data_IF_679569033109
#
_entry.id   IF_679569033109
#
_cell.length_a   1.000
_cell.length_b   1.000
_cell.length_c   1.000
_cell.angle_alpha   90.00
_cell.angle_beta   90.00
_cell.angle_gamma   90.00
#
_symmetry.space_group_name_H-M   'P 1'
#
loop_
_entity.id
_entity.type
_entity.pdbx_description
1 polymer ?
#
# COMPACT_ATOMS: atom_id res chain seq x y z
N UNK A 1 37.98 -4.02 -15.17
CA UNK A 1 36.56 -4.69 -15.01
C UNK A 1 35.44 -3.58 -14.71
N UNK A 2 34.86 -3.03 -14.69
CA UNK A 2 34.14 -2.09 -14.61
C UNK A 2 33.14 -3.24 -13.69
N UNK A 3 32.71 -2.58 -12.36
CA UNK A 3 31.19 -3.01 -11.85
C UNK A 3 30.60 -2.86 -12.60
N UNK A 4 29.59 -3.20 -12.91
CA UNK A 4 28.28 -2.57 -13.92
C UNK A 4 27.51 -2.82 -12.17
N UNK A 5 27.11 -1.65 -11.22
CA UNK A 5 26.49 -2.25 -10.06
C UNK A 5 24.86 -2.53 -10.95
N UNK A 6 24.90 -3.80 -10.82
CA UNK A 6 23.13 -4.13 -10.72
C UNK A 6 22.24 -3.44 -9.96
N UNK A 7 21.40 -2.20 -10.83
CA UNK A 7 20.84 -1.40 -9.86
C UNK A 7 19.62 -2.29 -9.35
N UNK A 8 19.32 -2.22 -7.83
CA UNK A 8 18.46 -3.48 -7.74
C UNK A 8 16.84 -3.01 -7.84
N UNK A 9 16.05 -4.15 -8.32
CA UNK A 9 14.72 -4.06 -8.98
C UNK A 9 14.26 -2.73 -8.26
N UNK A 10 13.92 -2.64 -6.88
CA UNK A 10 13.54 -1.84 -5.75
C UNK A 10 13.66 -0.27 -6.15
N UNK A 11 14.75 0.01 -7.03
CA UNK A 11 15.87 1.22 -7.08
C UNK A 11 15.03 1.60 -8.32
N UNK A 12 14.81 0.82 -9.49
CA UNK A 12 14.15 0.95 -10.86
C UNK A 12 12.73 1.44 -10.78
N UNK A 13 12.04 0.61 -10.07
CA UNK A 13 10.70 1.16 -9.54
C UNK A 13 10.59 2.00 -8.66
N UNK A 14 11.53 2.40 -7.83
CA UNK A 14 11.28 4.01 -7.55
C UNK A 14 11.55 5.10 -8.17
N UNK A 15 12.83 4.61 -8.88
CA UNK A 15 12.87 5.72 -10.02
C UNK A 15 12.04 6.33 -11.21
N UNK A 16 11.44 5.52 -11.82
CA UNK A 16 9.80 5.44 -12.60
C UNK A 16 8.82 5.92 -11.79
N UNK A 17 8.56 5.40 -10.44
CA UNK A 17 7.77 5.84 -9.73
C UNK A 17 7.67 7.36 -9.63
N UNK A 18 8.90 8.03 -8.75
CA UNK A 18 9.38 9.26 -8.67
C UNK A 18 9.07 10.07 -9.81
N UNK A 19 8.96 9.44 -10.93
CA UNK A 19 9.26 10.22 -12.32
C UNK A 19 7.65 11.43 -12.28
N UNK A 20 6.97 10.16 -11.95
CA UNK A 20 5.36 10.98 -12.30
C UNK A 20 4.98 11.96 -10.73
N UNK A 21 5.61 11.74 -9.84
CA UNK A 21 5.47 12.47 -8.76
C UNK A 21 6.65 13.68 -8.51
N UNK A 22 6.43 14.52 -9.24
CA UNK A 22 7.27 15.73 -8.62
C UNK A 22 6.93 17.06 -7.57
N UNK A 23 5.69 16.52 -8.46
CA UNK A 23 4.88 18.07 -7.17
C UNK A 23 4.64 17.52 -5.94
N UNK A 24 4.83 18.95 -4.84
CA UNK A 24 4.93 18.51 -3.76
C UNK A 24 3.82 18.16 -3.26
N UNK A 25 3.07 19.44 -3.72
CA UNK A 25 1.59 18.58 -2.81
C UNK A 25 1.22 17.56 -3.68
N UNK A 26 1.45 16.90 -4.73
CA UNK A 26 0.62 15.85 -5.47
C UNK A 26 1.58 14.32 -4.29
N UNK A 27 3.03 14.60 -4.07
CA UNK A 27 3.57 14.17 -3.04
C UNK A 27 2.88 13.90 -1.41
N UNK A 28 2.56 15.11 -1.01
CA UNK A 28 1.85 15.06 0.15
C UNK A 28 0.65 14.42 0.21
N UNK A 29 -0.36 14.53 -0.66
CA UNK A 29 -1.46 13.56 -1.28
C UNK A 29 -1.44 12.41 -0.56
N UNK A 30 -0.33 11.70 -2.01
CA UNK A 30 0.03 10.17 -1.54
C UNK A 30 0.53 9.73 -0.92
N UNK A 31 1.31 10.52 0.09
CA UNK A 31 1.74 9.90 1.35
C UNK A 31 0.71 9.18 3.00
N UNK A 32 -0.82 10.31 2.40
CA UNK A 32 -2.15 9.93 3.07
C UNK A 32 -2.79 9.35 2.43
N UNK A 33 -2.82 9.20 1.14
CA UNK A 33 -3.91 8.69 0.13
C UNK A 33 -3.60 7.05 0.09
N UNK A 34 -2.50 6.78 -0.36
CA UNK A 34 -1.47 5.88 -0.86
C UNK A 34 -2.27 4.66 0.84
N UNK A 35 -1.74 5.35 1.96
CA UNK A 35 -1.64 3.97 3.20
C UNK A 35 -3.35 3.90 3.40
N UNK A 36 -4.04 5.16 3.21
CA UNK A 36 -5.93 5.37 3.39
C UNK A 36 -6.04 4.17 2.46
N UNK A 37 -5.94 4.42 0.84
CA UNK A 37 -6.19 2.79 -0.07
C UNK A 37 -5.69 1.77 0.16
N UNK A 38 -4.67 1.97 0.85
CA UNK A 38 -3.66 0.06 1.11
C UNK A 38 -5.03 -0.36 2.28
N UNK A 39 -5.16 0.22 3.07
CA UNK A 39 -6.19 -0.37 4.45
C UNK A 39 -7.35 -0.09 3.83
N UNK A 40 -7.73 0.41 3.44
CA UNK A 40 -9.10 0.11 2.62
C UNK A 40 -9.44 -0.97 2.05
N UNK A 41 -8.33 -1.34 1.25
CA UNK A 41 -8.36 -2.51 0.51
C UNK A 41 -8.14 -3.67 1.51
N UNK A 42 -7.41 -3.99 2.27
CA UNK A 42 -7.42 -5.09 3.02
C UNK A 42 -8.83 -5.34 4.19
N UNK A 43 -9.03 -3.48 4.50
CA UNK A 43 -10.63 -4.02 4.98
C UNK A 43 -11.43 -4.52 4.14
N UNK A 44 -11.85 -4.24 3.06
CA UNK A 44 -13.26 -4.69 1.69
C UNK A 44 -12.35 -6.36 1.73
N UNK A 45 -11.16 -6.70 1.38
CA UNK A 45 -10.88 -8.40 1.62
C UNK A 45 -11.26 -9.21 2.99
N UNK A 46 -10.98 -8.26 4.10
CA UNK A 46 -11.57 -8.80 5.18
C UNK A 46 -12.84 -9.08 5.36
N UNK A 47 -13.50 -8.23 4.65
CA UNK A 47 -15.29 -8.22 4.87
C UNK A 47 -15.64 -9.36 3.93
N UNK A 48 -14.98 -10.07 3.09
CA UNK A 48 -15.41 -11.16 2.26
C UNK A 48 -15.60 -12.15 2.95
N UNK A 49 -16.63 -13.03 3.50
CA UNK A 49 -17.40 -13.74 3.87
C UNK A 49 -16.10 -14.96 3.34
N UNK A 50 -15.78 -16.45 4.49
CA UNK A 50 -15.71 -17.11 3.91
C UNK A 50 -16.47 -18.58 4.89
N UNK A 51 -17.06 -19.19 3.79
CA UNK A 51 -18.03 -20.22 3.29
C UNK A 51 -17.60 -21.32 4.63
N UNK A 52 -16.17 -21.55 4.57
CA UNK A 52 -15.51 -22.67 5.48
C UNK A 52 -15.43 -22.39 7.10
N UNK A 53 -15.69 -23.79 7.34
CA UNK A 53 -16.04 -23.96 8.71
C UNK A 53 -14.50 -23.74 9.91
N UNK A 54 -13.60 -24.13 8.93
CA UNK A 54 -11.92 -23.87 9.64
C UNK A 54 -11.26 -22.83 9.41
N UNK A 55 -11.86 -21.56 9.12
CA UNK A 55 -11.90 -20.41 8.79
C UNK A 55 -12.11 -19.46 9.39
N UNK A 56 -11.72 -18.47 10.08
CA UNK A 56 -12.70 -16.83 10.63
C UNK A 56 -12.10 -15.73 8.99
N UNK A 57 -13.57 -14.88 9.69
CA UNK A 57 -13.00 -13.60 8.86
C UNK A 57 -11.82 -12.70 8.79
N UNK A 58 -11.66 -12.48 7.46
CA UNK A 58 -10.15 -12.11 7.57
C UNK A 58 -9.32 -12.39 6.71
N UNK A 59 -9.64 -14.04 6.17
CA UNK A 59 -8.15 -14.83 5.56
C UNK A 59 -8.14 -14.26 4.36
N UNK A 60 -8.87 -13.89 3.62
CA UNK A 60 -8.83 -13.44 2.48
C UNK A 60 -7.26 -12.37 2.41
N UNK A 61 -7.89 -11.35 3.04
CA UNK A 61 -6.97 -10.12 3.57
C UNK A 61 -5.74 -10.43 4.18
N UNK A 62 -5.62 -11.74 4.91
CA UNK A 62 -4.56 -12.43 5.39
C UNK A 62 -2.92 -13.07 4.04
N UNK A 63 -4.00 -13.58 3.22
CA UNK A 63 -3.55 -14.21 1.94
C UNK A 63 -3.13 -13.19 1.50
N UNK A 64 -3.86 -11.93 1.00
CA UNK A 64 -3.28 -11.17 -0.16
C UNK A 64 -2.10 -10.66 0.82
N UNK A 65 -1.66 -10.05 1.95
CA UNK A 65 -0.88 -9.20 2.86
C UNK A 65 0.01 -10.31 2.58
N UNK A 66 0.18 -11.48 3.14
CA UNK A 66 1.11 -12.04 3.21
C UNK A 66 2.20 -12.49 1.81
N UNK A 67 0.80 -12.60 0.18
CA UNK A 67 1.36 -12.48 -0.85
C UNK A 67 2.61 -11.40 -1.08
N UNK A 68 1.41 -10.15 -0.72
CA UNK A 68 2.36 -8.97 -1.04
C UNK A 68 3.78 -8.45 -0.36
N UNK A 69 3.51 -8.97 0.75
CA UNK A 69 4.60 -8.78 1.74
C UNK A 69 5.85 -9.89 1.31
N UNK A 70 5.33 -11.12 0.69
CA UNK A 70 6.44 -11.72 0.02
C UNK A 70 7.38 -11.38 -1.11
N UNK A 71 5.91 -10.36 -2.15
CA UNK A 71 7.05 -9.33 -3.27
C UNK A 71 7.69 -8.64 -2.55
N UNK A 72 7.45 -7.96 -1.48
CA UNK A 72 8.36 -6.51 -1.19
C UNK A 72 9.68 -7.54 -0.44
N UNK A 73 9.73 -8.27 0.09
CA UNK A 73 10.56 -9.30 1.25
C UNK A 73 11.86 -9.44 -0.43
N UNK A 74 11.24 -9.88 -1.39
CA UNK A 74 11.85 -10.26 -2.73
C UNK A 74 12.57 -9.14 -3.24
N UNK A 75 12.04 -7.86 -3.12
CA UNK A 75 12.96 -6.58 -3.59
C UNK A 75 13.57 -5.88 -2.51
N UNK A 76 13.14 -6.03 -1.39
CA UNK A 76 14.44 -5.62 0.00
C UNK A 76 13.65 -6.07 1.11
N UNK A 77 14.38 -6.65 2.06
CA UNK A 77 14.36 -7.37 3.32
C UNK A 77 14.07 -6.58 3.91
N UNK A 78 14.53 -4.89 4.08
CA UNK A 78 14.26 -3.87 4.70
C UNK A 78 13.02 -3.66 4.62
N UNK A 79 12.34 -3.14 3.47
CA UNK A 79 10.92 -2.74 3.52
C UNK A 79 10.45 -3.62 3.35
N UNK A 80 10.58 -5.32 3.41
CA UNK A 80 9.71 -6.45 4.03
C UNK A 80 9.22 -6.46 5.21
N UNK A 81 10.62 -5.95 6.26
CA UNK A 81 10.20 -6.05 7.65
C UNK A 81 9.15 -4.88 7.74
N UNK A 82 9.27 -3.58 7.32
CA UNK A 82 8.76 -2.53 6.95
C UNK A 82 7.47 -2.55 7.05
N UNK A 83 7.05 -3.54 5.79
CA UNK A 83 5.48 -3.89 5.48
C UNK A 83 5.10 -4.80 5.93
N UNK A 84 5.44 -5.43 6.54
CA UNK A 84 5.42 -6.73 7.84
C UNK A 84 4.62 -5.79 8.76
N UNK A 85 5.47 -5.03 9.46
CA UNK A 85 4.65 -4.08 10.48
C UNK A 85 3.99 -3.26 9.60
N UNK A 86 3.50 -2.70 8.83
CA UNK A 86 2.31 -2.04 8.49
C UNK A 86 1.16 -3.11 8.73
N UNK A 87 1.15 -3.92 7.63
CA UNK A 87 0.33 -5.01 7.23
C UNK A 87 -0.06 -5.66 8.55
N UNK A 88 0.76 -6.10 9.69
CA UNK A 88 0.04 -6.48 10.96
C UNK A 88 -0.74 -5.54 11.76
N UNK A 89 -0.24 -4.21 11.39
CA UNK A 89 -0.47 -2.98 11.86
C UNK A 89 -2.56 -3.27 11.75
N UNK A 90 -2.31 -3.12 10.37
CA UNK A 90 -3.54 -2.78 9.30
C UNK A 90 -4.54 -4.01 9.79
N UNK A 91 -4.15 -4.89 9.49
CA UNK A 91 -4.68 -6.48 10.36
C UNK A 91 -5.48 -6.07 11.71
N UNK A 92 -4.68 -5.73 12.13
CA UNK A 92 -4.82 -5.43 13.92
C UNK A 92 -6.40 -4.46 14.09
N UNK A 93 -6.45 -3.29 13.10
CA UNK A 93 -7.29 -2.45 13.04
C UNK A 93 -8.21 -3.09 12.30
N UNK A 94 -7.96 -3.72 11.65
CA UNK A 94 -9.38 -4.47 11.02
C UNK A 94 -10.28 -5.14 11.51
N UNK A 95 -9.40 -6.41 12.50
CA UNK A 95 -9.88 -7.09 13.79
C UNK A 95 -10.10 -6.57 14.36
N UNK A 96 -9.69 -5.17 15.29
CA UNK A 96 -10.42 -4.35 15.84
C UNK A 96 -11.86 -3.70 15.47
N UNK A 97 -11.87 -3.12 14.60
CA UNK A 97 -13.50 -2.50 14.53
C UNK A 97 -14.38 -3.87 13.87
N UNK A 98 -14.10 -4.91 13.21
CA UNK A 98 -15.21 -6.06 13.12
C UNK A 98 -15.63 -6.68 14.39
N UNK A 99 -14.37 -6.80 15.37
CA UNK A 99 -15.30 -7.30 16.92
C UNK A 99 -15.67 -5.92 17.57
N UNK A 100 -15.24 -4.69 17.93
CA UNK A 100 -15.76 -4.02 18.51
C UNK A 100 -17.10 -3.21 17.52
N UNK A 101 -17.06 -2.98 16.34
CA UNK A 101 -18.82 -2.33 15.57
C UNK A 101 -18.98 -3.17 14.77
N UNK A 102 -18.77 -4.48 14.49
CA UNK A 102 -19.27 -5.42 13.11
C UNK A 102 -18.73 -5.04 12.18
N UNK A 103 -18.78 -6.02 11.12
CA UNK A 103 -17.80 -6.31 10.07
C UNK A 103 -19.04 -5.58 8.90
N UNK A 104 -20.05 -4.96 9.13
CA UNK A 104 -21.21 -3.96 8.02
C UNK A 104 -19.85 -2.62 8.00
N UNK A 105 -20.18 -2.33 9.19
CA UNK A 105 -19.13 -0.96 9.66
C UNK A 105 -17.56 -0.97 9.22
N UNK A 106 -17.08 -1.90 9.40
CA UNK A 106 -15.81 -2.13 8.72
C UNK A 106 -15.87 -2.11 7.56
N UNK A 107 -17.14 -2.51 6.48
CA UNK A 107 -17.12 -2.70 5.28
C UNK A 107 -17.48 -1.18 4.67
N UNK A 108 -18.54 -0.82 5.36
CA UNK A 108 -18.81 0.96 4.84
C UNK A 108 -17.73 1.90 4.82
N UNK A 109 -16.90 1.66 6.23
CA UNK A 109 -15.54 2.73 6.70
C UNK A 109 -14.81 2.44 5.27
N UNK A 110 -14.18 0.98 5.19
CA UNK A 110 -13.47 0.83 4.21
C UNK A 110 -13.97 1.54 2.83
N UNK A 111 -15.31 1.08 2.55
CA UNK A 111 -15.91 1.80 1.31
C UNK A 111 -15.71 3.10 0.98
N UNK A 112 -15.57 4.12 2.00
CA UNK A 112 -16.00 5.32 2.21
C UNK A 112 -14.79 5.70 2.11
N UNK A 113 -13.45 5.14 2.51
CA UNK A 113 -12.09 5.75 2.74
C UNK A 113 -11.63 5.50 1.37
N UNK A 114 -11.85 4.44 0.92
CA UNK A 114 -11.50 3.88 -0.61
C UNK A 114 -12.17 5.17 -1.38
N UNK A 115 -13.15 4.82 -1.30
CA UNK A 115 -13.42 6.64 -2.65
C UNK A 115 -12.70 7.73 -2.33
N UNK A 116 -12.67 8.27 -0.70
CA UNK A 116 -12.38 9.44 -0.78
C UNK A 116 -11.09 9.43 -0.87
N UNK A 117 -10.23 8.24 -0.55
CA UNK A 117 -8.60 8.38 -0.79
C UNK A 117 -8.17 8.33 -2.22
N UNK A 118 -9.18 7.60 -3.04
CA UNK A 118 -8.83 7.75 -4.55
C UNK A 118 -9.62 9.26 -5.24
N UNK A 119 -10.39 9.87 -4.78
CA UNK A 119 -10.52 11.22 -5.57
C UNK A 119 -9.53 11.76 -4.85
N UNK A 120 -8.51 12.02 -3.51
CA UNK A 120 -7.78 12.24 -3.50
C UNK A 120 -6.38 12.65 -4.19
N UNK A 121 -6.03 11.30 -4.35
CA UNK A 121 -4.99 11.08 -5.51
C UNK A 121 -5.42 11.04 -6.98
N UNK A 122 -6.44 10.97 -7.12
CA UNK A 122 -6.46 11.82 -8.81
C UNK A 122 -6.73 13.46 -8.92
N UNK A 123 -6.93 13.87 -7.82
CA UNK A 123 -7.14 15.34 -7.59
C UNK A 123 -5.26 15.50 -7.54
N UNK A 124 -4.31 15.07 -6.57
CA UNK A 124 -3.10 14.96 -7.19
C UNK A 124 -2.40 14.78 -8.28
N UNK A 125 -3.09 14.07 -8.76
CA UNK A 125 -2.62 13.39 -10.40
C UNK A 125 -2.87 14.79 -11.52
N UNK A 126 -4.23 15.57 -11.20
CA UNK A 126 -4.55 16.16 -11.79
C UNK A 126 -3.39 17.47 -11.21
N UNK A 127 -3.47 18.19 -10.43
CA UNK A 127 -2.18 18.93 -9.79
C UNK A 127 -1.16 18.85 -10.66
N UNK A 128 -0.19 17.67 -10.58
CA UNK A 128 0.55 17.47 -10.91
C UNK A 128 0.99 17.18 -12.94
N UNK A 129 -0.30 16.87 -12.84
CA UNK A 129 -0.45 17.13 -14.62
C UNK A 129 0.02 15.66 -15.69
N UNK A 130 -0.29 14.87 -14.75
CA UNK A 130 0.73 13.78 -15.11
C UNK A 130 -0.08 12.58 -14.78
N UNK A 131 -0.92 11.71 -15.90
CA UNK A 131 -1.54 10.47 -15.28
C UNK A 131 -0.88 9.57 -14.17
N UNK A 132 -1.90 8.79 -13.44
CA UNK A 132 -1.50 7.95 -12.32
C UNK A 132 -0.44 6.56 -12.73
N UNK A 133 0.54 6.17 -12.19
CA UNK A 133 1.46 5.13 -13.02
C UNK A 133 0.67 4.01 -12.94
N UNK A 134 -0.03 3.45 -11.90
CA UNK A 134 -1.29 2.17 -12.23
C UNK A 134 -2.17 2.39 -13.49
N UNK A 135 -2.23 3.54 -14.33
CA UNK A 135 -3.02 3.00 -15.57
C UNK A 135 -1.88 2.99 -16.75
N UNK A 136 -0.65 2.77 -16.31
CA UNK A 136 0.44 2.10 -17.48
C UNK A 136 1.07 0.81 -17.21
N UNK A 137 0.89 0.54 -15.94
CA UNK A 137 1.15 -0.68 -15.25
C UNK A 137 0.78 -0.80 -14.00
N UNK A 138 -0.65 -1.68 -13.80
CA UNK A 138 -1.04 -2.03 -12.22
C UNK A 138 -0.40 -2.35 -11.15
N UNK A 139 1.36 -3.10 -11.68
CA UNK A 139 2.34 -3.54 -10.66
C UNK A 139 2.36 -2.28 -9.61
N UNK A 140 2.55 -0.91 -10.31
CA UNK A 140 2.55 0.32 -9.30
C UNK A 140 1.49 0.70 -8.22
N UNK A 141 0.34 -0.22 -8.41
CA UNK A 141 0.22 -0.33 -7.38
C UNK A 141 0.05 -1.01 -6.38
N UNK A 142 1.17 -2.23 -6.42
CA UNK A 142 1.97 -2.67 -5.41
C UNK A 142 3.01 -1.42 -4.80
N UNK A 143 3.48 -0.49 -5.56
CA UNK A 143 4.84 0.26 -6.06
C UNK A 143 4.36 1.33 -4.71
N UNK A 144 3.10 1.74 -4.81
CA UNK A 144 2.80 3.10 -4.18
C UNK A 144 3.26 2.82 -2.56
N UNK A 145 2.75 2.12 -1.83
CA UNK A 145 2.70 1.52 -0.60
C UNK A 145 3.87 1.50 -0.19
N UNK A 146 4.99 0.72 -0.75
CA UNK A 146 6.81 0.75 -0.36
C UNK A 146 7.33 1.92 -0.53
N UNK A 147 7.25 2.93 -1.73
CA UNK A 147 7.52 3.75 -2.04
C UNK A 147 7.41 5.54 -0.85
N UNK A 148 5.90 4.99 -0.33
CA UNK A 148 5.37 6.19 0.62
C UNK A 148 6.61 5.54 1.80
N UNK A 149 6.21 4.11 2.12
CA UNK A 149 7.62 3.48 3.28
C UNK A 149 9.06 4.08 3.45
N UNK A 150 9.62 4.03 2.20
CA UNK A 150 10.60 4.83 1.55
C UNK A 150 11.03 6.05 1.68
N UNK A 151 10.13 6.70 1.78
CA UNK A 151 9.90 7.75 2.02
C UNK A 151 10.60 8.13 3.39
N UNK A 152 9.03 7.50 4.61
CA UNK A 152 9.50 7.32 5.82
C UNK A 152 10.94 7.41 6.13
N UNK A 153 11.19 5.80 5.67
CA UNK A 153 13.01 5.34 6.22
C UNK A 153 14.02 6.65 5.75
N UNK A 154 13.87 7.43 4.59
CA UNK A 154 14.90 8.30 4.10
C UNK A 154 14.35 9.29 5.13
N UNK A 155 13.70 9.67 5.69
CA UNK A 155 12.95 10.92 6.98
C UNK A 155 13.69 10.33 7.67
N UNK A 156 13.67 9.30 8.47
CA UNK A 156 14.63 8.87 9.51
C UNK A 156 16.37 8.41 9.40
N UNK A 157 16.43 8.39 7.97
CA UNK A 157 17.99 7.96 7.81
C UNK A 157 17.97 6.25 7.81
N UNK A 158 17.04 6.01 7.28
CA UNK A 158 17.07 4.40 7.32
C UNK A 158 17.69 4.09 5.89
N UNK A 159 18.17 2.87 5.74
CA UNK A 159 18.55 2.14 4.83
C UNK A 159 17.67 1.10 4.66
N UNK A 160 17.34 0.63 3.01
CA UNK A 160 16.76 -0.04 2.60
C UNK A 160 16.94 -1.06 0.87
#
# INVERSE_FOLDING_TARGET
MQHVDAQRPIDRWFANYSQDHRNLTNQAIHVVAVPAILWSVIALLWCIPVQATWFRGGVWAGLAMFCAWMYYNRLSRSIGYGMFVVFFTMGCVCRLISQRAGTEVLLWSAASVFVVAWIAQFVGHKIEGRKPSFLTDLSYLLIGPIWVLAKFYRKMGWRY
#
